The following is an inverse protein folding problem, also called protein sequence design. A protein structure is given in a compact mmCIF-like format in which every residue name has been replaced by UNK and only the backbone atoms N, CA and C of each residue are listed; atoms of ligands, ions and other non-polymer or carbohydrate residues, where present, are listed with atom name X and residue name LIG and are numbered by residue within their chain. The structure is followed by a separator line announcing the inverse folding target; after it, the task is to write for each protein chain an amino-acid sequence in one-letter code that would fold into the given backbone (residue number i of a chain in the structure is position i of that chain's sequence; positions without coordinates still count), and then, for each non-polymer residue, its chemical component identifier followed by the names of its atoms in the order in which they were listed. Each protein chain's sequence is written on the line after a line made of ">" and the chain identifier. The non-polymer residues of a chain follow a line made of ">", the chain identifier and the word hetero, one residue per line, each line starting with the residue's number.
data_IF_570580764363
#
_entry.id   IF_570580764363
#
_cell.length_a   1.000
_cell.length_b   1.000
_cell.length_c   1.000
_cell.angle_alpha   90.00
_cell.angle_beta   90.00
_cell.angle_gamma   90.00
#
_symmetry.space_group_name_H-M   'P 1'
#
loop_
_entity.id
_entity.type
_entity.pdbx_description
1 polymer ?
#
# COMPACT_ATOMS: atom_id res chain seq x y z
N UNK A 1 37.00 22.02 6.25
CA UNK A 1 36.21 21.58 6.15
C UNK A 1 35.55 20.10 6.82
N UNK A 2 36.70 19.03 7.58
CA UNK A 2 36.10 18.32 8.24
C UNK A 2 35.35 18.74 9.46
N UNK A 3 35.71 20.28 10.15
CA UNK A 3 35.20 20.39 11.52
C UNK A 3 33.48 21.06 11.69
N UNK A 4 33.09 21.06 10.07
CA UNK A 4 31.78 21.45 9.77
C UNK A 4 30.77 20.20 10.03
N UNK A 5 31.63 19.02 9.26
CA UNK A 5 30.94 17.72 9.20
C UNK A 5 30.97 17.01 10.91
N UNK A 6 32.05 17.03 11.30
CA UNK A 6 32.01 17.09 12.78
C UNK A 6 31.00 17.50 14.00
N UNK A 7 30.47 19.21 13.31
CA UNK A 7 29.71 20.33 13.77
C UNK A 7 28.15 19.36 13.93
N UNK A 8 28.14 19.34 12.30
CA UNK A 8 26.58 18.61 11.83
C UNK A 8 26.45 17.12 12.64
N UNK A 9 27.71 16.79 12.51
CA UNK A 9 26.92 15.51 13.43
C UNK A 9 26.74 15.64 15.02
N UNK A 10 27.42 16.19 15.37
CA UNK A 10 26.72 16.41 17.02
C UNK A 10 25.43 17.09 17.03
N UNK A 11 25.57 17.80 16.25
CA UNK A 11 24.06 18.51 15.82
C UNK A 11 22.62 17.85 15.94
N UNK A 12 22.85 16.88 14.71
CA UNK A 12 22.40 15.72 14.16
C UNK A 12 22.18 15.11 15.17
N UNK A 13 23.14 14.30 15.91
CA UNK A 13 22.98 13.39 17.05
C UNK A 13 21.92 14.16 18.40
N UNK A 14 22.29 15.15 18.76
CA UNK A 14 21.68 15.79 19.78
C UNK A 14 20.02 16.59 19.12
N UNK A 15 20.02 16.81 18.25
CA UNK A 15 18.38 17.01 18.21
C UNK A 15 17.67 15.46 17.85
N UNK A 16 18.57 14.23 17.31
CA UNK A 16 17.43 13.15 17.08
C UNK A 16 17.31 12.67 18.58
N UNK A 17 18.39 12.92 19.73
CA UNK A 17 17.77 12.59 21.25
C UNK A 17 16.64 13.54 22.04
N UNK A 18 16.93 14.35 21.44
CA UNK A 18 16.17 15.21 22.29
C UNK A 18 14.80 15.26 21.64
N UNK A 19 14.39 15.02 20.18
CA UNK A 19 12.76 15.16 19.65
C UNK A 19 13.02 13.11 19.11
N UNK A 20 13.01 12.53 19.32
CA UNK A 20 12.84 10.76 19.35
C UNK A 20 11.83 11.25 17.94
N UNK A 21 11.77 11.12 16.62
CA UNK A 21 10.91 11.50 16.01
C UNK A 21 9.83 10.14 16.15
N UNK A 22 8.89 10.71 16.51
CA UNK A 22 7.75 9.56 17.04
C UNK A 22 7.49 8.70 15.72
N UNK A 23 7.66 7.41 15.63
CA UNK A 23 7.18 6.73 14.89
C UNK A 23 6.17 6.97 14.21
N UNK A 24 5.87 7.65 13.14
CA UNK A 24 4.46 8.03 12.54
C UNK A 24 3.59 6.26 12.31
N UNK A 25 2.92 6.23 13.12
CA UNK A 25 2.00 5.34 13.06
C UNK A 25 1.52 4.92 12.01
N UNK A 26 2.63 4.04 10.97
CA UNK A 26 1.46 3.02 9.99
C UNK A 26 0.27 3.10 10.32
N UNK A 27 -0.52 3.89 9.77
CA UNK A 27 -2.07 3.01 9.46
C UNK A 27 -2.27 1.96 8.69
N UNK A 28 -1.05 0.84 8.29
CA UNK A 28 -0.99 -0.03 7.37
C UNK A 28 -2.05 -1.26 7.97
N UNK A 29 -2.99 -1.51 7.32
CA UNK A 29 -3.40 -2.68 7.49
C UNK A 29 -2.33 -4.16 7.44
N UNK A 30 -2.81 -4.80 8.50
CA UNK A 30 -1.92 -6.15 8.24
C UNK A 30 -2.37 -7.11 7.17
N UNK A 31 -1.62 -7.54 6.78
CA UNK A 31 -1.96 -8.53 5.13
C UNK A 31 -2.90 -9.40 5.77
N UNK A 32 -2.71 -10.14 6.53
CA UNK A 32 -3.81 -11.15 6.95
C UNK A 32 -5.88 -10.83 7.27
N UNK A 33 -5.63 -9.39 7.26
CA UNK A 33 -6.90 -8.71 7.07
C UNK A 33 -7.52 -8.37 5.67
N UNK A 34 -6.63 -8.34 5.03
CA UNK A 34 -7.01 -8.42 3.14
C UNK A 34 -7.45 -9.62 2.57
N UNK A 35 -8.91 -9.25 2.11
CA UNK A 35 -9.69 -10.62 1.55
C UNK A 35 -8.80 -10.90 0.53
N UNK A 36 -7.97 -10.49 -0.32
CA UNK A 36 -7.09 -10.47 -1.47
C UNK A 36 -5.74 -10.93 -0.95
N UNK A 37 -4.65 -12.27 -1.51
CA UNK A 37 -3.46 -12.52 -1.33
C UNK A 37 -2.46 -12.07 -2.58
N UNK A 38 -3.35 -11.45 -3.92
CA UNK A 38 -2.57 -10.85 -4.43
C UNK A 38 -3.73 -9.96 -5.65
N UNK A 39 -3.18 -9.15 -6.01
CA UNK A 39 -3.92 -8.16 -7.30
C UNK A 39 -3.10 -7.88 -8.28
N UNK A 40 -3.47 -7.79 -9.42
CA UNK A 40 -3.01 -7.99 -11.24
C UNK A 40 -3.94 -7.18 -11.71
N UNK A 41 -3.10 -5.89 -12.40
CA UNK A 41 -3.72 -5.24 -13.57
C UNK A 41 -3.53 -6.13 -15.40
N UNK A 42 -4.67 -6.15 -15.17
CA UNK A 42 -4.32 -7.07 -17.24
C UNK A 42 -4.43 -5.90 -17.72
N UNK A 43 -3.68 -6.33 -18.79
CA UNK A 43 -3.05 -5.20 -20.25
C UNK A 43 -3.41 -6.07 -21.19
N UNK A 44 -4.15 -5.55 -22.11
CA UNK A 44 -4.18 -6.19 -23.66
C UNK A 44 -2.83 -7.20 -23.74
N UNK A 45 -1.34 -7.21 -23.26
CA UNK A 45 -0.55 -7.98 -23.48
C UNK A 45 0.20 -8.43 -22.37
N UNK A 46 0.04 -8.10 -21.09
CA UNK A 46 0.44 -8.19 -19.95
C UNK A 46 -0.32 -8.22 -18.44
N UNK A 47 -0.24 -8.84 -17.56
CA UNK A 47 -0.37 -8.90 -16.32
C UNK A 47 0.38 -8.31 -15.59
N UNK A 48 0.20 -7.56 -14.59
CA UNK A 48 1.16 -6.58 -13.41
C UNK A 48 1.00 -6.63 -12.56
N UNK A 49 1.70 -7.33 -11.68
CA UNK A 49 1.43 -7.35 -9.88
C UNK A 49 1.09 -6.08 -9.66
N UNK A 50 0.45 -5.54 -8.90
CA UNK A 50 0.19 -4.54 -8.14
C UNK A 50 -0.16 -4.21 -6.46
N UNK A 51 -0.03 -6.02 -6.00
CA UNK A 51 -0.40 -6.08 -4.80
C UNK A 51 0.52 -5.56 -3.87
N UNK A 52 1.62 -4.87 -3.99
CA UNK A 52 2.76 -4.19 -2.95
C UNK A 52 1.88 -2.74 -2.61
N UNK A 53 1.88 -2.35 -4.24
CA UNK A 53 1.71 -1.02 -3.73
C UNK A 53 0.48 -0.40 -3.89
N UNK A 54 -0.73 -1.42 -3.70
CA UNK A 54 -2.14 -1.34 -3.47
C UNK A 54 -1.87 -1.32 -1.52
N UNK A 55 -1.55 -2.62 -1.02
CA UNK A 55 -1.66 -2.70 -0.18
C UNK A 55 -0.57 -1.63 1.28
N UNK A 56 0.40 -1.23 0.61
CA UNK A 56 0.47 -0.08 1.21
C UNK A 56 0.12 1.63 1.26
N UNK A 57 -1.01 1.29 0.27
CA UNK A 57 -1.78 2.46 0.38
C UNK A 57 -3.34 2.50 0.66
N UNK A 58 -4.10 1.21 1.00
CA UNK A 58 -4.89 0.31 2.03
C UNK A 58 -5.18 1.02 3.25
N UNK A 59 -6.52 1.68 3.73
CA UNK A 59 -6.21 2.55 4.86
C UNK A 59 -8.01 1.41 5.60
N UNK A 60 -8.21 1.69 6.70
CA UNK A 60 -9.17 0.98 7.06
C UNK A 60 -10.98 2.09 6.90
N UNK A 61 -11.66 1.70 6.41
CA UNK A 61 -12.90 2.15 6.22
C UNK A 61 -12.98 2.76 4.39
N UNK A 62 -11.70 2.77 3.72
CA UNK A 62 -12.15 2.70 2.54
C UNK A 62 -12.27 1.86 1.69
N UNK A 63 -13.41 2.41 0.50
CA UNK A 63 -13.66 1.76 -0.70
C UNK A 63 -12.57 1.56 -1.86
N UNK A 64 -12.22 0.65 -2.00
CA UNK A 64 -10.89 -0.08 -2.83
C UNK A 64 -12.12 -0.66 -4.22
N UNK A 65 -12.14 0.59 -4.98
CA UNK A 65 -12.76 0.05 -6.19
C UNK A 65 -11.76 -0.16 -7.49
N UNK A 66 -11.91 -0.64 -8.17
CA UNK A 66 -11.30 -0.51 -9.71
C UNK A 66 -10.49 1.16 -10.23
N UNK A 67 -11.53 1.93 -9.60
CA UNK A 67 -10.64 3.37 -9.96
C UNK A 67 -10.04 4.14 -9.16
N UNK A 68 -10.14 3.33 -7.48
CA UNK A 68 -9.12 3.53 -6.25
C UNK A 68 -7.83 3.00 -6.91
N UNK A 69 -8.03 1.52 -7.41
CA UNK A 69 -6.66 0.81 -8.07
C UNK A 69 -6.00 1.43 -8.85
N UNK A 70 -6.74 2.08 -9.68
CA UNK A 70 -5.96 2.97 -11.22
C UNK A 70 -5.46 4.51 -10.47
N UNK A 71 -5.93 5.02 -9.28
CA UNK A 71 -5.56 6.07 -8.74
C UNK A 71 -4.38 5.77 -8.50
N UNK A 72 -3.96 5.23 -7.26
CA UNK A 72 -2.89 4.24 -6.59
C UNK A 72 -1.86 3.74 -7.22
N UNK A 73 -2.28 3.22 -8.90
CA UNK A 73 -1.13 2.46 -9.02
C UNK A 73 -0.52 3.39 -10.40
N UNK A 74 -1.51 4.41 -10.73
CA UNK A 74 -1.23 5.33 -11.97
C UNK A 74 -1.85 4.71 -13.34
N UNK A 75 -2.38 3.11 -13.37
CA UNK A 75 -2.48 2.46 -14.58
C UNK A 75 -4.08 3.33 -14.88
N UNK A 76 -3.98 3.61 -16.37
CA UNK A 76 -5.32 4.28 -17.41
C UNK A 76 -6.06 2.88 -18.36
N UNK A 77 -4.83 2.62 -18.29
CA UNK A 77 -5.42 1.51 -19.69
C UNK A 77 -5.89 -0.13 -19.29
N UNK A 78 -6.11 -0.27 -17.92
CA UNK A 78 -6.49 -1.62 -17.90
C UNK A 78 -7.43 -1.76 -18.36
N UNK A 79 -7.74 -3.43 -18.73
CA UNK A 79 -8.47 -3.94 -19.61
C UNK A 79 -9.29 -4.24 -18.10
N UNK A 80 -8.62 -5.03 -17.51
CA UNK A 80 -9.36 -5.40 -16.29
C UNK A 80 -8.89 -5.87 -14.97
N UNK A 81 -9.10 -5.75 -13.69
CA UNK A 81 -8.46 -5.80 -12.36
C UNK A 81 -9.14 -7.46 -12.00
N UNK A 82 -7.96 -7.91 -11.65
CA UNK A 82 -8.03 -9.44 -10.87
C UNK A 82 -7.44 -9.63 -9.83
N UNK A 83 -7.96 -10.44 -8.96
CA UNK A 83 -7.53 -10.48 -7.48
C UNK A 83 -7.26 -12.18 -7.49
N UNK A 84 -6.62 -12.57 -6.31
CA UNK A 84 -6.57 -13.83 -5.63
C UNK A 84 -7.17 -14.24 -4.41
N UNK A 85 -8.40 -14.43 -4.39
CA UNK A 85 -9.08 -14.65 -2.59
C UNK A 85 -8.14 -15.54 -2.04
N UNK A 86 -7.85 -14.65 -0.34
CA UNK A 86 -7.44 -15.48 0.01
C UNK A 86 -7.71 -16.71 0.68
N UNK A 87 -9.29 -17.08 0.92
CA UNK A 87 -10.01 -18.00 0.88
C UNK A 87 -10.38 -19.57 0.17
N UNK A 88 -10.17 -19.11 -0.74
CA UNK A 88 -10.28 -19.74 -2.16
C UNK A 88 -9.53 -19.90 -2.80
N UNK A 89 -8.31 -19.39 -2.99
CA UNK A 89 -7.24 -19.31 -3.45
C UNK A 89 -7.13 -19.05 -4.52
N UNK A 90 -8.39 -19.09 -4.98
CA UNK A 90 -8.83 -18.70 -6.77
C UNK A 90 -8.80 -17.42 -7.65
N UNK A 91 -8.66 -17.27 -8.60
CA UNK A 91 -8.20 -15.96 -9.08
C UNK A 91 -9.65 -15.53 -9.63
N UNK A 92 -9.94 -14.30 -9.43
CA UNK A 92 -11.39 -13.62 -9.19
C UNK A 92 -11.36 -12.51 -10.40
N UNK A 93 -12.30 -12.10 -10.69
CA UNK A 93 -12.39 -10.74 -11.37
C UNK A 93 -12.59 -9.61 -10.22
N UNK A 94 -12.36 -8.47 -10.30
CA UNK A 94 -12.30 -7.38 -8.90
C UNK A 94 -13.51 -6.71 -9.22
N UNK A 95 -14.66 -7.07 -8.13
CA UNK A 95 -15.96 -6.50 -8.33
C UNK A 95 -16.03 -4.67 -8.39
N UNK A 96 -16.96 -4.36 -8.94
CA UNK A 96 -17.02 -3.56 -9.28
C UNK A 96 -17.72 -2.63 -8.17
N UNK A 97 -18.61 -2.60 -7.08
CA UNK A 97 -18.97 -2.18 -5.93
C UNK A 97 -17.19 -2.16 -5.29
N UNK A 98 -16.32 -2.85 -5.59
CA UNK A 98 -15.20 -2.86 -4.22
C UNK A 98 -15.44 -3.30 -3.22
N UNK A 99 -14.19 -3.33 -2.48
CA UNK A 99 -14.40 -4.00 -1.14
C UNK A 99 -14.25 -2.83 -0.06
N UNK A 100 -14.51 -2.50 1.18
CA UNK A 100 -14.97 -1.76 2.77
C UNK A 100 -14.17 -2.68 3.23
N UNK A 101 -12.79 -2.74 3.82
CA UNK A 101 -11.76 -2.86 4.94
C UNK A 101 -12.17 -2.52 6.56
N UNK A 102 -13.29 -3.08 6.78
CA UNK A 102 -13.55 -2.51 8.18
C UNK A 102 -12.18 -2.42 9.77
N UNK A 103 -12.66 -2.18 10.37
CA UNK A 103 -11.14 -2.39 11.68
C UNK A 103 -12.34 -2.84 12.73
N UNK A 104 -12.36 -4.21 12.32
CA UNK A 104 -13.08 -5.22 13.56
C UNK A 104 -11.80 -5.28 14.53
N UNK A 105 -12.00 -4.66 15.62
CA UNK A 105 -11.18 -5.00 16.37
C UNK A 105 -11.35 -6.03 18.05
#
# INVERSE_FOLDING_TARGET
>A
MEWLLWTYRQIYSCKRKLCPSRPIPRHEVPVNKLPWFWIGAEFPHKIETVTDIVNNHIQYGNQITPEFLSEVTGYTNVKMWRYVDVTTLEEREFPPGGFVIENVA
#
